data_IF_987762409445
#
_entry.id   IF_987762409445
#
_cell.length_a   1.000
_cell.length_b   1.000
_cell.length_c   1.000
_cell.angle_alpha   90.00
_cell.angle_beta   90.00
_cell.angle_gamma   90.00
#
_symmetry.space_group_name_H-M   'P 1'
#
loop_
_entity.id
_entity.type
_entity.pdbx_description
1 polymer ?
#
# COMPACT_ATOMS: atom_id res chain seq x y z
N UNK A 1 21.29 9.22 5.73
CA UNK A 1 20.84 8.42 5.97
C UNK A 1 18.78 8.59 5.95
N UNK A 2 18.63 7.53 5.00
CA UNK A 2 17.25 8.05 5.00
C UNK A 2 16.44 6.89 5.87
N UNK A 3 15.30 7.54 6.29
CA UNK A 3 14.04 7.50 7.11
C UNK A 3 13.26 7.59 6.71
N UNK A 4 12.30 6.47 6.39
CA UNK A 4 11.44 6.48 6.18
C UNK A 4 10.13 5.90 6.54
N UNK A 5 9.01 6.42 7.33
CA UNK A 5 8.34 6.40 8.23
C UNK A 5 6.63 5.98 7.87
N UNK A 6 6.69 5.44 6.62
CA UNK A 6 5.29 4.84 5.77
C UNK A 6 5.84 4.08 4.58
N UNK A 7 6.34 2.73 4.70
CA UNK A 7 6.13 1.86 3.84
C UNK A 7 5.42 0.63 4.10
N UNK A 8 5.51 0.05 2.64
CA UNK A 8 4.80 -1.28 2.16
C UNK A 8 3.20 -1.42 3.29
N UNK A 9 2.62 -0.48 2.89
CA UNK A 9 1.24 -0.72 3.71
C UNK A 9 0.69 -1.84 3.17
N UNK A 10 -0.01 -2.58 4.37
CA UNK A 10 -0.32 -4.23 4.14
C UNK A 10 -1.85 -4.17 3.22
N UNK A 11 -3.02 -3.46 3.96
CA UNK A 11 -3.95 -3.17 2.75
C UNK A 11 -3.99 -1.85 3.17
N UNK A 12 -5.04 -1.03 2.04
CA UNK A 12 -5.80 0.32 2.38
C UNK A 12 -7.14 0.52 1.69
N UNK A 13 -7.98 1.42 1.84
CA UNK A 13 -9.00 1.81 1.15
C UNK A 13 -8.88 1.85 -0.32
N UNK A 14 -9.50 1.29 -1.05
CA UNK A 14 -10.27 2.05 -2.30
C UNK A 14 -10.81 3.37 -2.39
N UNK A 15 -10.08 4.18 -3.19
CA UNK A 15 -10.86 5.19 -3.21
C UNK A 15 -11.56 6.11 -3.99
N UNK A 16 -12.42 6.55 -3.91
CA UNK A 16 -13.48 6.82 -5.20
C UNK A 16 -14.22 8.44 -4.83
N UNK A 17 -14.78 9.24 -5.75
CA UNK A 17 -14.93 10.58 -5.23
C UNK A 17 -16.72 10.58 -5.62
N UNK A 18 -17.57 11.18 -5.18
CA UNK A 18 -18.92 10.93 -5.16
C UNK A 18 -19.39 12.43 -5.34
N UNK A 19 -18.21 13.37 -5.05
CA UNK A 19 -18.88 14.84 -5.72
C UNK A 19 -18.72 15.29 -7.25
N UNK A 20 -18.50 16.35 -7.54
CA UNK A 20 -18.96 17.22 -8.72
C UNK A 20 -17.58 17.48 -9.42
N UNK A 21 -16.71 18.07 -8.28
CA UNK A 21 -15.05 18.38 -8.24
C UNK A 21 -14.41 17.26 -8.17
N UNK A 22 -12.98 17.53 -9.36
CA UNK A 22 -11.68 16.82 -8.90
C UNK A 22 -11.13 16.69 -7.55
N UNK A 23 -11.30 15.14 -7.27
CA UNK A 23 -10.12 15.62 -6.16
C UNK A 23 -8.63 15.04 -5.97
N UNK A 24 -7.49 15.70 -6.12
CA UNK A 24 -5.54 15.57 -6.36
C UNK A 24 -5.61 15.00 -4.96
N UNK A 25 -5.23 13.54 -5.10
CA UNK A 25 -4.44 13.01 -3.52
C UNK A 25 -3.43 11.96 -4.10
N UNK A 26 -2.68 11.35 -2.98
CA UNK A 26 -1.61 11.05 -2.89
C UNK A 26 -1.87 9.51 -3.16
N UNK A 27 -3.03 9.24 -3.65
CA UNK A 27 -3.18 8.20 -4.74
C UNK A 27 -3.44 8.34 -6.03
N UNK A 28 -3.36 9.62 -6.57
CA UNK A 28 -3.63 10.23 -7.90
C UNK A 28 -5.28 10.80 -8.22
N UNK A 29 -5.81 11.21 -9.21
CA UNK A 29 -6.52 11.97 -9.30
C UNK A 29 -8.13 11.08 -9.33
N UNK A 30 -8.62 12.03 -8.32
CA UNK A 30 -10.27 11.10 -8.56
C UNK A 30 -11.30 11.81 -9.65
N UNK A 31 -11.83 11.57 -10.54
CA UNK A 31 -12.70 12.10 -10.88
C UNK A 31 -14.01 12.22 -10.47
N UNK A 32 -15.12 13.23 -10.84
CA UNK A 32 -16.48 13.27 -10.23
C UNK A 32 -17.02 12.47 -10.20
N UNK A 33 -18.05 12.39 -9.95
CA UNK A 33 -19.79 11.18 -9.98
C UNK A 33 -18.91 9.85 -9.88
N UNK A 34 -17.99 9.14 -9.81
CA UNK A 34 -17.22 7.77 -9.06
C UNK A 34 -16.67 7.54 -11.24
N UNK A 35 -16.44 8.35 -11.72
CA UNK A 35 -15.09 7.99 -12.66
C UNK A 35 -14.31 7.30 -12.50
N UNK A 36 -13.55 7.07 -11.58
CA UNK A 36 -12.48 6.28 -11.24
C UNK A 36 -12.68 6.00 -9.81
N UNK A 37 -12.09 4.60 -9.48
CA UNK A 37 -11.34 4.72 -8.12
C UNK A 37 -10.09 4.33 -8.18
N UNK A 38 -9.08 4.77 -7.10
CA UNK A 38 -7.89 4.55 -7.05
C UNK A 38 -7.17 3.26 -6.02
N UNK A 39 -6.40 2.34 -5.80
CA UNK A 39 -6.29 1.57 -4.83
C UNK A 39 -4.84 1.66 -4.60
N UNK A 40 -4.37 1.59 -3.76
CA UNK A 40 -2.80 2.02 -3.34
C UNK A 40 -2.22 0.56 -2.32
N UNK A 41 -1.85 -0.17 -3.20
CA UNK A 41 -0.94 -1.38 -2.54
C UNK A 41 -0.20 -1.91 -3.65
N UNK A 42 0.96 -3.06 -3.37
CA UNK A 42 1.39 -3.84 -4.88
C UNK A 42 0.04 -4.80 -4.58
N UNK A 43 -0.96 -5.57 -3.90
CA UNK A 43 -1.29 -6.26 -4.45
C UNK A 43 -0.69 -7.51 -3.88
N UNK A 44 -0.94 -8.78 -4.70
CA UNK A 44 -0.25 -9.82 -4.46
C UNK A 44 1.17 -9.60 -4.08
N UNK A 45 2.12 -8.56 -4.46
CA UNK A 45 3.43 -8.21 -4.67
C UNK A 45 3.50 -7.92 -3.24
N UNK A 46 2.45 -7.45 -2.65
CA UNK A 46 3.03 -6.70 -0.85
C UNK A 46 3.54 -7.96 -0.18
N UNK A 47 4.83 -7.36 0.28
CA UNK A 47 5.33 -8.36 1.14
C UNK A 47 4.68 -7.99 2.45
N UNK A 48 3.74 -7.31 2.86
CA UNK A 48 3.19 -7.69 4.27
C UNK A 48 1.68 -8.54 3.89
N UNK A 49 1.21 -8.45 2.54
CA UNK A 49 0.01 -9.22 2.61
C UNK A 49 0.67 -10.93 1.99
N UNK A 50 1.61 -10.99 2.01
CA UNK A 50 2.43 -12.66 2.04
C UNK A 50 2.99 -12.72 3.39
N UNK A 51 2.92 -11.88 4.07
CA UNK A 51 2.83 -12.24 5.87
C UNK A 51 2.68 -11.32 6.38
N UNK A 52 1.29 -12.28 6.50
CA UNK A 52 0.01 -11.29 6.79
C UNK A 52 -0.27 -10.77 8.31
N UNK A 53 0.62 -11.84 8.89
CA UNK A 53 0.76 -12.10 10.64
C UNK A 53 2.10 -11.76 10.85
N UNK A 54 3.05 -10.89 10.68
CA UNK A 54 4.26 -10.54 10.96
C UNK A 54 5.12 -11.05 11.13
N UNK A 55 5.12 -12.75 10.81
CA UNK A 55 5.82 -14.12 11.35
C UNK A 55 7.21 -13.84 10.55
N UNK A 56 7.62 -13.30 10.05
CA UNK A 56 8.84 -13.05 9.33
C UNK A 56 9.53 -12.29 8.96
N UNK A 57 8.67 -10.79 8.46
CA UNK A 57 8.78 -9.55 8.76
C UNK A 57 8.59 -9.02 9.80
N UNK A 58 10.05 -8.33 10.44
CA UNK A 58 9.79 -7.51 12.01
C UNK A 58 10.56 -6.64 12.23
N UNK A 59 10.86 -5.78 12.95
CA UNK A 59 12.56 -4.78 13.12
C UNK A 59 13.79 -5.73 13.30
N UNK A 60 14.18 -5.05 12.83
CA UNK A 60 15.80 -5.47 12.31
C UNK A 60 15.56 -6.18 10.71
N UNK A 61 14.43 -6.77 10.17
CA UNK A 61 14.64 -7.13 8.86
C UNK A 61 15.10 -6.63 7.83
N UNK A 62 16.54 -7.05 7.52
CA UNK A 62 17.00 -6.74 6.47
C UNK A 62 16.66 -6.63 5.11
N UNK A 63 16.41 -5.34 4.61
CA UNK A 63 15.61 -5.29 3.02
C UNK A 63 16.49 -4.58 2.22
N UNK A 64 15.89 -5.06 0.94
CA UNK A 64 16.24 -4.01 0.23
C UNK A 64 15.60 -2.41 -0.12
N UNK A 65 16.42 -1.68 -0.16
CA UNK A 65 15.36 -0.78 0.15
C UNK A 65 16.68 1.15 -0.78
N UNK A 66 15.94 1.19 -1.83
CA UNK A 66 16.22 2.31 -2.73
C UNK A 66 17.45 1.98 -3.79
N UNK A 67 17.39 0.39 -4.13
CA UNK A 67 18.92 0.27 -4.80
C UNK A 67 20.16 -0.52 -3.40
N UNK A 68 19.81 0.13 -2.27
CA UNK A 68 21.13 -0.72 -1.28
C UNK A 68 20.40 -1.78 -0.33
N UNK A 69 21.02 -1.70 0.52
CA UNK A 69 20.79 -2.11 2.37
C UNK A 69 19.83 -1.80 2.98
N UNK A 70 18.53 -1.74 3.53
CA UNK A 70 18.09 -1.18 4.72
C UNK A 70 17.47 -2.06 5.83
N UNK A 71 16.77 -1.56 6.44
CA UNK A 71 16.20 -2.56 7.73
C UNK A 71 14.87 -1.94 8.26
N UNK A 72 14.07 -2.80 8.21
CA UNK A 72 13.04 -2.00 9.36
C UNK A 72 13.35 -1.62 10.53
N UNK A 73 13.21 -0.56 11.04
CA UNK A 73 13.36 0.12 11.98
C UNK A 73 12.16 0.11 13.09
N UNK A 74 10.85 -0.01 12.49
CA UNK A 74 9.38 -0.32 13.41
C UNK A 74 8.46 -0.26 12.61
N UNK A 75 7.36 0.00 13.58
CA UNK A 75 6.10 0.36 12.79
C UNK A 75 6.01 1.33 12.16
N UNK A 76 5.41 1.53 11.22
CA UNK A 76 5.04 2.75 10.06
C UNK A 76 3.80 3.23 11.02
N UNK A 77 3.76 4.98 10.30
CA UNK A 77 2.61 5.23 10.98
C UNK A 77 1.44 5.00 10.21
N UNK A 78 -0.11 5.42 11.02
CA UNK A 78 -1.08 4.45 10.63
C UNK A 78 -0.85 2.78 10.80
N UNK A 79 -0.29 2.08 11.20
CA UNK A 79 -0.04 0.87 11.50
C UNK A 79 -0.97 0.27 12.56
N UNK A 80 -1.69 -0.41 12.37
CA UNK A 80 -2.96 -1.26 12.96
C UNK A 80 -2.95 -2.84 12.68
N UNK A 81 -2.56 -3.46 13.32
CA UNK A 81 -2.48 -4.92 13.86
C UNK A 81 -3.65 -5.55 13.75
N UNK A 82 -4.59 -4.91 14.31
CA UNK A 82 -5.63 -5.43 14.63
C UNK A 82 -6.78 -5.29 14.05
N UNK A 83 -7.25 -5.19 12.94
CA UNK A 83 -8.04 -5.50 12.04
C UNK A 83 -8.57 -7.00 11.37
N UNK A 84 -9.69 -6.80 10.97
CA UNK A 84 -11.00 -7.29 10.26
C UNK A 84 -9.84 -8.31 9.10
N UNK A 85 -10.06 -9.29 9.09
CA UNK A 85 -9.07 -10.42 8.13
C UNK A 85 -9.86 -11.43 7.72
N UNK A 86 -9.54 -12.06 6.27
CA UNK A 86 -10.34 -13.17 5.55
C UNK A 86 -9.82 -14.08 6.36
N UNK A 87 -10.17 -15.00 6.00
CA UNK A 87 -10.41 -16.67 6.53
C UNK A 87 -8.61 -17.24 6.10
N UNK A 88 -8.03 -16.81 4.78
CA UNK A 88 -6.58 -16.87 4.45
C UNK A 88 -5.36 -15.80 5.14
N UNK A 89 -6.13 -15.01 6.43
CA UNK A 89 -5.35 -13.88 7.26
C UNK A 89 -5.20 -12.62 6.44
N UNK A 90 -5.67 -12.25 5.29
CA UNK A 90 -5.76 -11.05 4.52
C UNK A 90 -6.57 -10.10 5.42
N UNK A 91 -5.54 -8.51 5.55
CA UNK A 91 -6.71 -7.32 6.09
C UNK A 91 -7.70 -7.02 5.15
N UNK A 92 -8.93 -6.95 5.69
CA UNK A 92 -9.82 -6.04 4.84
C UNK A 92 -9.84 -4.93 4.87
N UNK A 93 -9.30 -3.86 5.78
CA UNK A 93 -9.12 -2.88 5.55
C UNK A 93 -7.71 -2.46 6.24
N UNK A 94 -7.64 -1.04 5.85
CA UNK A 94 -6.20 -0.30 6.40
C UNK A 94 -5.69 -0.90 7.79
N UNK A 95 -4.19 -1.79 7.14
CA UNK A 95 -3.51 -2.16 8.39
C UNK A 95 -2.26 -1.89 8.82
N UNK A 96 -1.33 -3.21 8.97
CA UNK A 96 -0.29 -2.71 8.76
C UNK A 96 0.72 -1.52 7.87
N UNK A 97 1.88 -0.92 8.53
CA UNK A 97 3.20 -0.60 7.27
C UNK A 97 4.02 -0.59 8.65
N UNK A 98 5.08 -0.31 7.85
CA UNK A 98 7.07 -0.38 8.25
C UNK A 98 7.17 0.89 7.85
N UNK A 99 8.61 1.55 9.40
CA UNK A 99 9.27 2.57 9.27
C UNK A 99 10.62 1.71 8.81
N UNK A 100 11.23 2.66 7.94
CA UNK A 100 12.03 1.86 6.86
C UNK A 100 13.62 3.36 7.51
N UNK A 101 14.80 2.26 7.47
CA UNK A 101 15.90 3.30 7.44
C UNK A 101 17.02 2.27 6.79
N UNK A 102 18.12 3.20 6.33
CA UNK A 102 18.95 2.66 5.44
C UNK A 102 20.07 3.88 5.14
N UNK A 103 21.15 3.29 4.44
CA UNK A 103 22.71 4.26 3.98
C UNK A 103 22.30 5.03 2.42
N UNK A 104 21.12 5.91 2.87
CA UNK A 104 21.29 7.42 1.44
C UNK A 104 22.73 6.99 0.25
N UNK A 105 23.32 6.73 0.70
CA UNK A 105 25.04 7.20 -0.11
C UNK A 105 24.69 5.94 -1.19
N UNK A 106 24.34 4.53 -0.43
CA UNK A 106 24.75 3.26 -0.95
C UNK A 106 23.69 3.31 -1.88
N UNK A 107 22.13 4.28 -2.14
CA UNK A 107 21.02 3.77 -2.91
C UNK A 107 21.56 4.64 -4.28
N UNK A 108 20.30 4.14 -5.37
CA UNK A 108 20.49 4.45 -6.41
C UNK A 108 19.53 5.07 -7.06
N UNK A 109 19.97 6.20 -7.70
CA UNK A 109 18.62 6.80 -8.55
C UNK A 109 17.83 5.86 -9.61
N UNK A 110 18.17 4.49 -9.65
CA UNK A 110 16.82 3.52 -10.63
C UNK A 110 15.62 3.66 -9.68
N UNK A 111 16.08 3.31 -8.70
CA UNK A 111 15.22 2.82 -7.30
C UNK A 111 14.63 3.98 -6.03
N UNK A 112 15.19 5.01 -6.44
CA UNK A 112 15.03 6.35 -5.38
C UNK A 112 15.18 7.37 -6.20
N UNK A 113 13.65 8.37 -6.12
CA UNK A 113 13.52 9.21 -7.19
C UNK A 113 12.96 10.09 -6.59
N UNK A 114 12.96 11.63 -6.81
CA UNK A 114 11.55 12.27 -6.03
C UNK A 114 11.00 12.49 -7.58
N UNK A 115 9.10 12.54 -6.77
CA UNK A 115 9.00 12.62 -7.60
C UNK A 115 7.68 13.83 -7.62
N UNK A 116 7.13 14.13 -8.56
CA UNK A 116 5.58 15.56 -8.15
C UNK A 116 4.42 14.51 -8.54
N UNK A 117 3.17 14.70 -7.86
CA UNK A 117 1.59 13.96 -7.74
C UNK A 117 1.19 15.34 -8.30
N UNK A 118 0.47 15.62 -9.47
CA UNK A 118 -0.73 16.56 -9.65
C UNK A 118 -1.69 16.87 -8.34
N UNK A 119 -1.62 18.16 -8.17
CA UNK A 119 -2.11 18.84 -6.95
C UNK A 119 -1.64 18.14 -5.89
N UNK A 120 -1.36 17.05 -5.04
CA UNK A 120 -0.96 16.98 -4.03
C UNK A 120 0.58 17.04 -3.82
N UNK A 121 1.42 17.24 -4.45
CA UNK A 121 2.74 17.74 -4.10
C UNK A 121 3.89 16.72 -4.50
N UNK A 122 5.07 17.10 -3.61
CA UNK A 122 6.25 16.71 -4.05
C UNK A 122 6.17 14.86 -3.07
N UNK A 123 6.47 14.03 -3.63
CA UNK A 123 6.76 12.87 -2.89
C UNK A 123 8.17 12.24 -3.31
N UNK A 124 8.39 11.15 -2.65
CA UNK A 124 9.55 10.12 -3.16
C UNK A 124 8.88 8.82 -3.56
N UNK A 125 9.52 8.01 -4.56
CA UNK A 125 9.05 6.90 -5.21
C UNK A 125 10.56 6.16 -4.59
N UNK A 126 10.36 4.90 -3.80
CA UNK A 126 11.11 4.63 -3.08
C UNK A 126 10.80 2.72 -3.71
N UNK A 127 11.90 2.14 -4.33
CA UNK A 127 12.02 1.07 -4.15
C UNK A 127 11.88 -0.13 -3.60
N UNK A 128 11.45 -1.21 -3.06
CA UNK A 128 11.18 -1.60 -1.24
C UNK A 128 11.20 -2.84 -1.75
N UNK A 129 12.02 -4.00 -1.42
CA UNK A 129 12.08 -5.60 -1.59
C UNK A 129 11.81 -5.90 -0.42
N UNK A 130 11.50 -7.14 0.70
CA UNK A 130 11.66 -7.56 1.34
C UNK A 130 11.40 -9.13 1.32
N UNK A 131 13.01 -10.25 1.60
CA UNK A 131 12.65 -11.14 2.12
C UNK A 131 11.70 -11.71 3.21
N UNK A 132 11.00 -12.89 2.23
CA UNK A 132 10.20 -13.83 2.75
C UNK A 132 10.71 -15.62 3.48
N UNK A 133 11.57 -15.77 4.15
CA UNK A 133 11.68 -17.52 4.79
C UNK A 133 11.03 -17.92 4.58
N UNK A 134 10.71 -18.94 3.54
CA UNK A 134 10.15 -20.00 3.86
C UNK A 134 10.38 -20.87 4.72
N UNK A 135 10.29 -21.01 6.26
CA UNK A 135 10.40 -21.44 7.29
C UNK A 135 9.41 -22.64 7.47
N UNK A 136 8.05 -22.41 7.14
CA UNK A 136 7.16 -24.02 7.41
C UNK A 136 5.99 -23.65 5.91
N UNK A 137 5.41 -24.53 5.87
CA UNK A 137 4.26 -24.62 4.63
C UNK A 137 3.13 -23.33 4.88
N UNK A 138 2.95 -23.58 6.32
CA UNK A 138 2.27 -21.94 6.75
C UNK A 138 2.67 -21.05 6.65
N UNK A 139 3.93 -20.58 6.24
CA UNK A 139 4.48 -19.49 5.67
C UNK A 139 4.55 -19.50 4.42
N UNK A 140 4.33 -20.61 3.32
CA UNK A 140 4.31 -21.07 1.87
C UNK A 140 2.99 -20.65 1.36
N UNK A 141 1.88 -20.75 2.30
CA UNK A 141 0.53 -20.54 2.00
C UNK A 141 0.37 -19.18 1.97
N UNK A 142 0.93 -18.38 3.15
CA UNK A 142 0.86 -16.75 3.11
C UNK A 142 1.19 -16.32 1.82
N UNK A 143 2.46 -17.07 1.40
CA UNK A 143 2.82 -16.15 0.13
C UNK A 143 2.34 -16.47 -0.96
N UNK A 144 1.22 -17.26 -1.38
CA UNK A 144 0.31 -17.38 -2.55
C UNK A 144 -0.75 -16.73 -2.39
N UNK A 145 -0.59 -15.82 -2.16
CA UNK A 145 -2.24 -14.97 -2.07
C UNK A 145 -2.01 -14.18 -3.31
N UNK A 146 -3.61 -14.30 -3.86
CA UNK A 146 -3.77 -13.52 -5.26
C UNK A 146 -4.59 -12.16 -5.19
N UNK A 147 -4.47 -11.31 -5.90
CA UNK A 147 -5.73 -9.89 -6.28
C UNK A 147 -6.96 -10.54 -5.76
N UNK A 148 -7.79 -11.24 -6.57
CA UNK A 148 -9.07 -11.72 -6.45
C UNK A 148 -9.63 -12.43 -4.97
N UNK A 149 -8.44 -12.45 -3.98
CA UNK A 149 -8.60 -12.67 -2.39
C UNK A 149 -8.28 -11.33 -1.29
N UNK A 150 -7.88 -10.46 -2.12
CA UNK A 150 -7.65 -9.26 -1.50
C UNK A 150 -8.82 -8.10 -1.36
N UNK A 151 -9.61 -8.15 -0.52
CA UNK A 151 -10.86 -7.51 -0.25
C UNK A 151 -10.19 -5.55 0.56
N UNK A 152 -10.88 -4.75 0.03
CA UNK A 152 -10.39 -3.12 0.30
C UNK A 152 -11.68 -2.36 0.85
N UNK A 153 -12.07 -1.77 1.25
CA UNK A 153 -12.94 -1.17 1.45
C UNK A 153 -13.15 0.45 0.95
N UNK A 154 -14.49 0.10 -0.25
CA UNK A 154 -14.51 1.71 -1.06
C UNK A 154 -14.94 2.51 -0.60
N UNK A 155 -14.00 3.71 -0.13
CA UNK A 155 -14.71 4.82 0.87
C UNK A 155 -14.49 5.91 -0.12
N UNK A 156 -15.33 7.10 0.02
CA UNK A 156 -15.74 8.18 -0.41
C UNK A 156 -14.59 9.59 0.19
N UNK A 157 -13.37 9.90 -1.08
CA UNK A 157 -12.48 11.34 -0.41
C UNK A 157 -13.13 11.84 -0.74
N UNK A 158 -14.58 12.74 -1.03
CA UNK A 158 -15.40 13.84 -1.28
C UNK A 158 -15.78 14.45 -0.01
N UNK A 159 -15.97 13.84 1.23
CA UNK A 159 -16.61 14.14 2.23
C UNK A 159 -16.23 12.66 3.55
N UNK A 160 -15.83 11.92 3.20
CA UNK A 160 -16.05 10.64 4.37
C UNK A 160 -14.59 10.94 4.75
N UNK A 161 -13.50 10.65 3.96
CA UNK A 161 -12.12 10.53 4.23
C UNK A 161 -11.86 11.71 4.89
N UNK A 162 -12.04 13.16 4.76
CA UNK A 162 -12.29 14.29 5.47
C UNK A 162 -12.28 14.53 6.92
N UNK A 163 -14.04 13.78 6.85
CA UNK A 163 -14.71 14.11 7.83
C UNK A 163 -13.97 13.29 9.04
N UNK A 164 -13.69 12.11 8.57
CA UNK A 164 -13.36 11.12 9.34
C UNK A 164 -14.25 9.91 9.77
N UNK A 165 -15.14 10.02 8.82
CA UNK A 165 -16.73 9.48 8.28
C UNK A 165 -16.07 7.80 8.17
N UNK A 166 -17.11 6.75 9.26
CA UNK A 166 -17.04 5.82 8.94
C UNK A 166 -18.00 5.17 8.41
N UNK A 167 -18.11 5.55 6.63
CA UNK A 167 -18.57 5.53 5.52
C UNK A 167 -17.60 4.45 4.52
N UNK A 168 -18.06 2.83 4.40
CA UNK A 168 -17.66 2.25 3.76
C UNK A 168 -18.98 2.24 2.36
N UNK A 169 -18.51 2.82 1.25
CA UNK A 169 -19.86 2.42 0.36
C UNK A 169 -20.30 0.87 -0.25
N UNK A 170 -21.34 0.39 0.16
CA UNK A 170 -21.94 -0.58 -0.29
C UNK A 170 -21.98 -1.12 -1.79
N UNK A 171 -21.32 -2.02 -2.33
CA UNK A 171 -21.25 -2.08 -3.89
C UNK A 171 -22.69 -2.32 -4.15
N UNK A 172 -23.45 -2.73 -3.53
CA UNK A 172 -25.37 -2.65 -4.05
C UNK A 172 -25.62 -0.86 -4.79
N UNK A 173 -24.91 0.03 -4.11
CA UNK A 173 -24.87 1.54 -4.34
C UNK A 173 -24.06 2.02 -5.02
N UNK A 174 -22.58 1.90 -6.01
CA UNK A 174 -21.72 2.15 -6.64
C UNK A 174 -22.38 2.00 -7.84
N UNK A 175 -22.11 2.14 -8.91
CA UNK A 175 -22.20 2.43 -10.31
C UNK A 175 -20.56 1.44 -10.70
N UNK A 176 -20.58 0.93 -11.95
CA UNK A 176 -19.35 0.34 -12.22
C UNK A 176 -18.30 1.77 -12.83
N UNK A 177 -17.36 1.47 -11.81
CA UNK A 177 -16.42 2.13 -12.54
C UNK A 177 -14.62 1.44 -12.90
N UNK A 178 -14.00 2.37 -13.31
CA UNK A 178 -12.35 1.64 -13.72
C UNK A 178 -11.86 1.78 -12.35
N UNK A 179 -11.06 0.80 -11.49
CA UNK A 179 -9.63 0.92 -10.80
C UNK A 179 -8.83 1.00 -11.35
N UNK A 180 -8.01 2.39 -10.87
CA UNK A 180 -6.35 2.39 -11.19
C UNK A 180 -5.74 2.22 -10.14
N UNK A 181 -5.27 1.22 -10.26
CA UNK A 181 -3.86 0.87 -9.62
C UNK A 181 -3.19 2.37 -9.28
N UNK A 182 -3.04 2.42 -8.22
CA UNK A 182 -2.22 3.93 -7.68
C UNK A 182 -1.08 3.51 -8.00
N UNK A 183 -0.41 4.17 -9.28
CA UNK A 183 1.19 3.72 -9.50
C UNK A 183 2.02 4.27 -8.71
N UNK A 184 2.37 3.69 -7.21
CA UNK A 184 3.80 3.59 -7.19
C UNK A 184 4.24 2.12 -8.40
N UNK A 185 5.41 2.67 -8.79
CA UNK A 185 5.67 1.66 -9.76
C UNK A 185 6.59 0.39 -9.09
N UNK A 186 5.41 -0.58 -8.79
CA UNK A 186 5.92 -2.01 -8.17
C UNK A 186 6.62 -1.83 -10.08
N UNK A 187 8.13 -2.54 -9.86
CA UNK A 187 9.47 -2.70 -10.84
C UNK A 187 8.30 -3.07 -11.32
N UNK A 188 8.37 -3.20 -13.10
CA UNK A 188 7.94 -4.07 -14.07
C UNK A 188 8.43 -4.96 -14.20
N UNK A 189 8.08 -5.84 -14.32
CA UNK A 189 8.42 -7.16 -14.77
C UNK A 189 9.35 -6.88 -16.26
N UNK A 190 10.44 -7.21 -16.01
CA UNK A 190 11.36 -7.03 -17.26
C UNK A 190 10.73 -6.73 -19.13
N UNK A 191 11.38 -5.78 -19.28
CA UNK A 191 11.59 -5.49 -20.69
C UNK A 191 12.90 -4.11 -20.98
#
# INVERSE_FOLDING_TARGET
>A
MLFNIRNAYQNYNVAVNLSDRTIYTYMGILKPDLGNASFCSAGQLSPLLNDPYYKTIGIGTKIFLGGGTGLVAWQGTQHNPNVLRSENGVPRRGAGALSVIGDLKQMSPKWLVGTSMLGYGCTITVGIGIPIPILSEEILNYTAVTDDVIFAPVVDYSEAYSQMKSDILNPSKTPPFYINEGSFPASSPLG
#
